data_IF_157228527995
#
_entry.id   IF_157228527995
#
_cell.length_a   1.000
_cell.length_b   1.000
_cell.length_c   1.000
_cell.angle_alpha   90.00
_cell.angle_beta   90.00
_cell.angle_gamma   90.00
#
_symmetry.space_group_name_H-M   'P 1'
#
loop_
_entity.id
_entity.type
_entity.pdbx_description
1 polymer ?
#
# COMPACT_ATOMS: atom_id res chain seq x y z
N UNK A 1 -27.31 -36.80 -15.80
CA UNK A 1 -26.15 -35.22 -15.31
C UNK A 1 -26.81 -35.62 -14.13
N UNK A 2 -25.73 -35.64 -12.87
CA UNK A 2 -25.85 -36.11 -11.08
C UNK A 2 -24.99 -34.68 -10.99
N UNK A 3 -26.07 -33.81 -11.02
CA UNK A 3 -25.31 -32.46 -9.83
C UNK A 3 -24.68 -32.48 -8.73
N UNK A 4 -24.06 -32.52 -8.61
CA UNK A 4 -23.20 -32.60 -7.08
C UNK A 4 -23.24 -31.02 -6.64
N UNK A 5 -24.19 -31.04 -5.36
CA UNK A 5 -24.41 -30.20 -4.34
C UNK A 5 -22.87 -29.45 -3.34
N UNK A 6 -22.47 -29.37 -3.61
CA UNK A 6 -20.69 -28.69 -2.73
C UNK A 6 -22.02 -28.15 -0.85
N UNK A 7 -21.59 -28.90 -0.15
CA UNK A 7 -21.97 -28.24 1.15
C UNK A 7 -21.02 -27.13 1.64
N UNK A 8 -21.61 -25.95 1.88
CA UNK A 8 -21.26 -24.71 2.26
C UNK A 8 -20.94 -24.85 4.21
N UNK A 9 -19.83 -25.22 4.35
CA UNK A 9 -19.47 -25.68 5.52
C UNK A 9 -19.48 -24.33 6.37
N UNK A 10 -20.78 -23.71 7.32
CA UNK A 10 -20.55 -22.92 8.26
C UNK A 10 -19.93 -23.27 8.91
N UNK A 11 -18.99 -22.44 9.54
CA UNK A 11 -18.11 -22.28 10.53
C UNK A 11 -18.78 -21.62 11.90
N UNK A 12 -19.27 -22.33 12.39
CA UNK A 12 -20.37 -21.42 13.56
C UNK A 12 -18.78 -21.12 14.56
N UNK A 13 -18.00 -19.98 14.81
CA UNK A 13 -17.25 -19.46 14.99
C UNK A 13 -18.22 -19.36 17.01
N UNK A 14 -17.71 -20.68 17.79
CA UNK A 14 -17.63 -20.22 19.42
C UNK A 14 -16.79 -19.56 19.61
N UNK A 15 -16.96 -18.61 20.82
CA UNK A 15 -16.20 -17.56 21.59
C UNK A 15 -15.37 -18.27 22.66
N UNK A 16 -14.79 -18.85 22.55
CA UNK A 16 -14.58 -19.50 23.82
C UNK A 16 -14.07 -18.64 25.00
N UNK A 17 -14.40 -17.98 26.02
CA UNK A 17 -14.09 -17.46 27.16
C UNK A 17 -12.79 -18.60 27.66
N UNK A 18 -11.62 -17.60 27.78
CA UNK A 18 -10.54 -18.09 28.92
C UNK A 18 -10.72 -18.55 30.13
N UNK A 19 -11.13 -20.47 30.53
CA UNK A 19 -11.67 -21.00 31.63
C UNK A 19 -12.02 -22.07 31.92
N UNK A 20 -12.70 -22.46 30.42
CA UNK A 20 -13.88 -23.99 30.38
C UNK A 20 -13.13 -24.54 28.68
N UNK A 21 -11.92 -24.95 28.88
CA UNK A 21 -11.07 -25.77 28.20
C UNK A 21 -10.40 -26.86 28.19
N UNK A 22 -10.84 -27.91 28.85
CA UNK A 22 -9.64 -28.70 29.09
C UNK A 22 -10.87 -30.20 27.92
N UNK A 23 -10.53 -30.63 26.93
CA UNK A 23 -10.62 -31.42 26.02
C UNK A 23 -12.07 -31.60 25.51
N UNK A 24 -12.17 -31.63 24.46
CA UNK A 24 -12.83 -32.27 22.86
C UNK A 24 -12.58 -31.12 21.80
N UNK A 25 -11.48 -31.29 20.93
CA UNK A 25 -11.49 -30.88 19.54
C UNK A 25 -11.73 -31.27 18.72
N UNK A 26 -12.95 -31.03 18.23
CA UNK A 26 -13.78 -32.42 16.72
C UNK A 26 -12.47 -32.91 16.20
N UNK A 27 -11.92 -34.19 16.09
CA UNK A 27 -11.75 -34.76 14.84
C UNK A 27 -12.30 -34.87 13.79
N UNK A 28 -11.69 -33.96 12.65
CA UNK A 28 -12.23 -33.95 11.46
C UNK A 28 -11.47 -35.22 10.62
N UNK A 29 -11.80 -35.93 9.75
CA UNK A 29 -11.07 -37.23 9.57
C UNK A 29 -11.46 -36.93 7.49
N UNK A 30 -10.27 -36.45 6.80
CA UNK A 30 -10.63 -37.16 5.89
C UNK A 30 -11.22 -38.31 4.96
N UNK A 31 -11.73 -38.81 3.48
CA UNK A 31 -12.16 -39.94 3.44
C UNK A 31 -10.92 -40.78 3.43
N UNK A 32 -9.21 -40.73 3.64
CA UNK A 32 -8.39 -41.42 3.30
C UNK A 32 -8.09 -41.70 5.06
N UNK A 33 -8.65 -41.34 6.48
CA UNK A 33 -8.46 -41.50 7.83
C UNK A 33 -7.17 -40.41 7.62
N UNK A 34 -6.95 -39.48 7.26
CA UNK A 34 -6.05 -38.75 7.83
C UNK A 34 -6.26 -37.29 8.62
N UNK A 35 -6.14 -37.53 9.92
CA UNK A 35 -6.63 -36.36 10.70
C UNK A 35 -6.27 -35.46 10.91
N UNK A 36 -7.04 -34.54 10.43
CA UNK A 36 -7.09 -32.88 10.78
C UNK A 36 -6.88 -32.41 12.09
N UNK A 37 -6.04 -32.02 12.24
CA UNK A 37 -5.44 -31.44 13.70
C UNK A 37 -5.42 -30.07 13.88
N UNK A 38 -6.37 -29.43 14.42
CA UNK A 38 -5.92 -27.71 14.66
C UNK A 38 -5.51 -28.15 15.97
N UNK A 39 -4.24 -27.50 15.48
CA UNK A 39 -2.54 -27.62 16.84
C UNK A 39 -2.56 -26.38 17.11
N UNK A 40 -1.62 -25.62 18.08
CA UNK A 40 -1.58 -24.66 18.30
C UNK A 40 -0.28 -24.49 17.52
N UNK A 41 -0.05 -23.36 16.84
CA UNK A 41 1.94 -23.20 15.98
C UNK A 41 2.77 -23.48 16.97
N UNK A 42 3.50 -24.24 16.54
CA UNK A 42 4.46 -24.51 17.16
C UNK A 42 5.74 -23.48 16.55
N UNK A 43 6.84 -23.54 16.99
CA UNK A 43 8.15 -22.25 16.51
C UNK A 43 8.33 -22.47 15.58
N UNK A 44 8.92 -24.03 15.05
CA UNK A 44 9.26 -24.15 13.42
C UNK A 44 8.04 -24.01 11.99
N UNK A 45 6.78 -24.26 12.55
CA UNK A 45 5.67 -24.19 11.80
C UNK A 45 5.65 -22.60 11.55
N UNK A 46 6.05 -21.66 13.16
CA UNK A 46 5.70 -20.19 12.68
C UNK A 46 7.03 -19.79 12.17
N UNK A 47 8.15 -20.70 12.26
CA UNK A 47 9.19 -19.66 11.25
C UNK A 47 8.94 -19.50 9.85
N UNK A 48 8.31 -21.22 9.51
CA UNK A 48 8.09 -21.43 8.11
C UNK A 48 6.80 -20.42 7.63
N UNK A 49 5.87 -20.07 8.09
CA UNK A 49 5.08 -19.55 7.95
C UNK A 49 5.38 -17.83 8.31
N UNK A 50 6.58 -17.61 8.63
CA UNK A 50 6.75 -15.98 8.94
C UNK A 50 7.82 -15.40 7.31
N UNK A 51 8.62 -16.62 6.73
CA UNK A 51 9.46 -16.47 6.07
C UNK A 51 8.33 -15.73 4.32
N UNK A 52 7.31 -16.39 4.44
CA UNK A 52 6.16 -16.29 3.73
C UNK A 52 5.30 -14.79 3.86
N UNK A 53 5.45 -14.21 5.12
CA UNK A 53 4.56 -13.21 5.67
C UNK A 53 4.79 -12.26 4.81
N UNK A 54 3.86 -11.70 4.09
CA UNK A 54 4.28 -9.89 3.95
C UNK A 54 4.33 -9.47 4.94
N UNK A 55 5.61 -8.60 4.24
CA UNK A 55 6.11 -7.30 5.24
C UNK A 55 5.45 -6.33 5.84
N UNK A 56 4.18 -6.02 5.42
CA UNK A 56 3.35 -5.04 6.11
C UNK A 56 2.09 -5.70 7.02
N UNK A 57 2.70 -7.34 7.06
CA UNK A 57 1.94 -7.59 8.55
C UNK A 57 2.97 -7.66 9.24
N UNK A 58 3.82 -7.90 8.89
CA UNK A 58 4.88 -9.01 10.49
C UNK A 58 4.93 -8.03 11.48
N UNK A 59 4.41 -6.94 11.51
CA UNK A 59 4.03 -6.79 13.12
C UNK A 59 2.95 -6.80 13.81
N UNK A 60 1.98 -7.20 13.04
CA UNK A 60 0.72 -8.59 13.75
C UNK A 60 1.28 -9.59 14.09
N UNK A 61 0.83 -10.47 15.56
CA UNK A 61 1.25 -11.40 15.89
C UNK A 61 0.85 -12.61 15.15
N UNK A 62 1.91 -13.62 14.55
CA UNK A 62 1.35 -14.53 13.65
C UNK A 62 -0.01 -14.97 14.23
N UNK A 63 -0.80 -15.81 13.17
CA UNK A 63 -1.78 -16.73 13.48
C UNK A 63 -1.33 -17.76 14.99
N UNK A 64 -2.57 -17.67 16.13
CA UNK A 64 -2.17 -19.03 16.98
C UNK A 64 -2.48 -20.09 16.32
N UNK A 65 -3.15 -20.43 15.39
CA UNK A 65 -3.46 -22.04 14.78
C UNK A 65 -2.91 -22.04 13.34
N UNK A 66 -3.18 -23.18 12.89
CA UNK A 66 -2.64 -23.72 11.97
C UNK A 66 -3.12 -25.48 11.41
N UNK A 67 -3.89 -25.23 10.38
CA UNK A 67 -4.21 -26.49 10.06
C UNK A 67 -3.02 -26.96 8.96
N UNK A 68 -2.20 -28.31 9.93
CA UNK A 68 -1.18 -28.95 8.42
C UNK A 68 -0.94 -30.12 8.71
N UNK A 69 -0.62 -31.12 7.69
CA UNK A 69 -0.66 -32.04 7.25
C UNK A 69 0.58 -32.79 8.26
N UNK A 70 0.68 -34.10 8.86
CA UNK A 70 1.16 -35.13 9.67
C UNK A 70 2.94 -34.90 9.47
N UNK A 71 3.35 -34.59 7.94
CA UNK A 71 4.81 -34.32 7.53
C UNK A 71 4.95 -33.28 7.52
N UNK A 72 4.31 -31.95 7.78
CA UNK A 72 4.64 -30.45 7.93
C UNK A 72 4.56 -29.86 6.02
N UNK A 73 4.21 -30.69 5.47
CA UNK A 73 4.31 -30.78 3.80
C UNK A 73 3.38 -29.49 3.51
N UNK A 74 2.29 -29.41 4.07
CA UNK A 74 1.34 -28.47 3.75
C UNK A 74 0.90 -27.93 5.29
N UNK A 75 0.65 -26.52 5.10
CA UNK A 75 0.70 -25.36 6.08
C UNK A 75 -0.21 -24.83 5.69
N UNK A 76 -1.35 -24.47 6.60
CA UNK A 76 -2.73 -23.13 5.97
C UNK A 76 -3.09 -22.72 7.20
N UNK A 77 -2.96 -21.01 7.53
CA UNK A 77 -3.17 -20.62 8.18
C UNK A 77 -4.41 -19.39 8.25
N UNK A 78 -5.54 -19.02 9.12
CA UNK A 78 -6.16 -17.92 8.50
C UNK A 78 -5.92 -16.88 9.69
N UNK A 79 -5.81 -15.83 9.32
CA UNK A 79 -5.23 -14.79 10.40
C UNK A 79 -5.96 -13.83 10.22
N UNK A 80 -5.99 -11.98 10.47
CA UNK A 80 -6.88 -11.32 10.74
C UNK A 80 -6.31 -10.28 11.83
N UNK A 81 -6.81 -8.93 11.10
CA UNK A 81 -7.49 -7.83 12.11
C UNK A 81 -9.01 -7.24 12.39
N UNK A 82 -9.77 -6.91 13.33
CA UNK A 82 -10.72 -6.11 13.52
C UNK A 82 -10.19 -5.08 14.10
N UNK A 83 -10.76 -4.22 12.84
CA UNK A 83 -10.60 -2.18 13.61
C UNK A 83 -11.92 -1.76 14.11
N UNK A 84 -11.45 -1.02 14.86
CA UNK A 84 -12.32 0.21 15.23
C UNK A 84 -11.60 1.35 15.11
N UNK A 85 -12.35 2.65 14.42
CA UNK A 85 -11.21 3.67 13.91
C UNK A 85 -12.21 4.79 14.39
N UNK A 86 -11.60 5.82 15.59
CA UNK A 86 -12.91 7.01 15.79
C UNK A 86 -11.88 7.97 15.49
N UNK A 87 -12.68 8.84 14.37
CA UNK A 87 -11.31 10.58 13.89
C UNK A 87 -12.36 11.11 13.73
N UNK A 88 -11.95 12.59 14.21
CA UNK A 88 -12.44 13.77 14.43
C UNK A 88 -11.74 14.88 13.64
N UNK A 89 -11.96 15.17 12.31
CA UNK A 89 -11.47 16.03 11.37
C UNK A 89 -11.64 17.77 12.14
N UNK A 90 -10.74 18.42 11.53
CA UNK A 90 -11.08 19.77 12.35
C UNK A 90 -10.08 20.86 11.55
N UNK A 91 -11.27 21.33 10.52
CA UNK A 91 -10.65 22.51 9.75
C UNK A 91 -11.96 21.98 8.41
N UNK A 92 -11.28 21.07 7.31
CA UNK A 92 -11.50 21.32 6.05
C UNK A 92 -12.88 20.03 5.83
N UNK A 93 -13.00 19.36 6.86
CA UNK A 93 -13.48 18.05 6.52
C UNK A 93 -13.41 16.65 5.33
N UNK A 94 -12.02 16.57 5.59
CA UNK A 94 -11.13 16.04 5.00
C UNK A 94 -12.06 14.53 4.52
N UNK A 95 -12.60 14.21 5.60
CA UNK A 95 -13.03 12.78 5.71
C UNK A 95 -14.29 12.82 4.58
N UNK A 96 -15.14 13.50 4.06
CA UNK A 96 -16.62 13.88 3.27
C UNK A 96 -15.63 14.23 2.30
N UNK A 97 -14.48 14.07 1.74
CA UNK A 97 -13.99 14.53 0.23
C UNK A 97 -14.01 13.26 -0.28
N UNK A 98 -14.33 12.87 -1.70
CA UNK A 98 -14.45 11.82 -2.52
C UNK A 98 -13.36 11.45 -2.89
N UNK A 99 -12.37 11.97 -2.64
CA UNK A 99 -11.01 10.84 -3.11
C UNK A 99 -10.39 10.55 -1.72
N UNK A 100 -10.49 11.08 -0.54
CA UNK A 100 -10.19 11.03 0.79
C UNK A 100 -10.51 9.54 1.84
N UNK A 101 -11.89 9.77 1.63
CA UNK A 101 -12.65 8.88 2.63
C UNK A 101 -11.77 8.90 4.22
N UNK A 102 -11.72 7.75 4.28
CA UNK A 102 -10.86 7.26 5.69
C UNK A 102 -9.50 7.93 6.20
N UNK A 103 -9.04 7.63 4.67
CA UNK A 103 -7.44 8.00 4.38
C UNK A 103 -7.05 9.63 4.81
N UNK A 104 -5.98 9.64 5.11
CA UNK A 104 -5.42 11.28 5.24
C UNK A 104 -4.59 12.06 3.90
N UNK A 105 -5.66 12.07 3.25
CA UNK A 105 -5.02 11.95 1.69
C UNK A 105 -4.98 13.62 1.37
N UNK A 106 -4.12 14.06 1.78
CA UNK A 106 -3.12 15.36 1.85
C UNK A 106 -3.42 16.03 0.59
N UNK A 107 -3.89 15.48 -0.24
CA UNK A 107 -3.74 16.09 -2.07
C UNK A 107 -5.27 16.12 -2.33
N UNK A 108 -6.42 15.53 -1.33
CA UNK A 108 -7.85 15.66 -0.99
C UNK A 108 -8.21 16.89 -0.47
N UNK A 109 -7.65 18.08 0.32
CA UNK A 109 -7.36 18.78 1.38
C UNK A 109 -7.95 19.93 0.10
N UNK A 110 -9.43 20.44 0.17
CA UNK A 110 -9.91 21.56 -0.53
C UNK A 110 -9.01 22.90 -0.42
N UNK A 111 -8.80 23.19 -1.82
CA UNK A 111 -7.76 24.70 -2.14
C UNK A 111 -8.74 25.49 -2.98
N UNK A 112 -9.52 26.84 -2.57
CA UNK A 112 -9.11 27.25 -1.19
C UNK A 112 -10.03 26.39 0.04
N UNK A 113 -9.60 26.95 1.19
CA UNK A 113 -10.39 26.20 2.08
C UNK A 113 -12.12 26.42 2.36
N UNK A 114 -12.49 25.87 2.72
CA UNK A 114 -14.03 25.39 2.53
C UNK A 114 -14.37 26.53 3.49
N UNK A 115 -15.25 27.52 2.90
CA UNK A 115 -16.03 28.97 4.07
C UNK A 115 -16.96 27.95 5.27
N UNK A 116 -16.52 28.73 6.13
CA UNK A 116 -17.51 28.00 7.84
C UNK A 116 -17.19 26.76 8.32
N UNK A 117 -15.30 26.58 8.85
CA UNK A 117 -14.90 25.39 9.15
C UNK A 117 -16.34 24.31 9.62
N UNK A 118 -16.01 23.10 8.77
CA UNK A 118 -16.99 22.14 9.27
C UNK A 118 -15.88 21.06 9.83
N UNK A 119 -16.18 20.82 11.36
CA UNK A 119 -15.57 19.52 12.04
C UNK A 119 -16.44 18.41 11.70
N UNK A 120 -16.05 17.44 11.89
CA UNK A 120 -16.73 15.90 11.18
C UNK A 120 -16.05 14.88 12.43
N UNK A 121 -16.84 14.08 13.35
CA UNK A 121 -16.74 12.77 13.92
C UNK A 121 -17.28 11.77 13.13
N UNK A 122 -16.17 10.61 12.89
CA UNK A 122 -16.54 9.55 12.22
C UNK A 122 -16.49 8.20 13.31
N UNK A 123 -17.14 7.15 12.80
CA UNK A 123 -16.54 5.42 13.70
C UNK A 123 -16.41 4.39 12.50
N UNK A 124 -15.64 3.66 12.46
CA UNK A 124 -15.31 3.20 10.84
C UNK A 124 -14.66 1.93 11.49
N UNK A 125 -15.16 0.58 10.77
CA UNK A 125 -14.54 -0.07 11.30
C UNK A 125 -13.25 -0.65 10.13
N UNK A 126 -12.58 0.75 9.40
CA UNK A 126 -11.77 0.17 8.22
C UNK A 126 -10.46 -0.85 8.46
N UNK A 127 -9.72 -1.01 7.76
CA UNK A 127 -8.39 -1.94 7.89
C UNK A 127 -8.86 -3.43 8.64
N UNK A 128 -9.88 -3.94 8.77
CA UNK A 128 -10.52 -4.73 9.28
C UNK A 128 -10.36 -5.99 8.14
N UNK A 129 -9.70 -6.90 8.34
CA UNK A 129 -9.13 -7.77 6.67
C UNK A 129 -8.88 -9.17 7.63
N UNK A 130 -9.28 -10.35 6.49
CA UNK A 130 -8.73 -11.70 7.24
C UNK A 130 -7.80 -11.91 5.96
N UNK A 131 -7.15 -12.78 6.97
CA UNK A 131 -5.65 -13.23 5.33
C UNK A 131 -5.70 -15.12 5.18
N UNK A 132 -5.46 -15.41 4.29
CA UNK A 132 -5.25 -16.56 4.35
C UNK A 132 -3.97 -17.11 3.91
N UNK A 133 -3.01 -18.09 4.29
CA UNK A 133 -1.70 -18.12 4.15
C UNK A 133 -1.78 -19.72 4.06
N UNK A 134 -1.51 -19.95 2.88
CA UNK A 134 -0.70 -21.59 2.77
C UNK A 134 0.54 -21.76 2.22
N UNK A 135 1.70 -22.41 2.74
CA UNK A 135 2.31 -22.52 2.25
C UNK A 135 2.79 -24.69 2.15
N UNK A 136 2.90 -24.87 0.87
CA UNK A 136 2.90 -26.41 0.46
C UNK A 136 4.64 -27.16 -0.09
N UNK A 137 5.26 -27.85 0.21
CA UNK A 137 6.06 -28.45 -0.34
C UNK A 137 7.28 -27.79 1.12
N UNK A 138 6.49 -27.11 2.55
CA UNK A 138 7.54 -26.90 3.83
C UNK A 138 8.70 -27.35 3.29
N UNK A 139 10.21 -26.41 3.78
CA UNK A 139 11.25 -26.63 3.67
C UNK A 139 11.86 -27.41 2.35
N UNK A 140 11.67 -27.46 1.15
CA UNK A 140 11.95 -28.42 0.01
C UNK A 140 11.93 -27.52 -0.69
N UNK A 141 12.89 -27.94 -1.77
CA UNK A 141 13.67 -26.56 -2.73
C UNK A 141 12.49 -26.55 -3.81
N UNK A 142 11.36 -26.94 -3.97
CA UNK A 142 10.38 -26.71 -4.32
C UNK A 142 8.90 -25.84 -3.43
N UNK A 143 9.46 -25.24 -2.26
CA UNK A 143 8.37 -24.56 -1.68
C UNK A 143 7.51 -23.80 -2.20
N UNK A 144 6.24 -23.74 -2.43
CA UNK A 144 5.23 -23.20 -2.52
C UNK A 144 4.59 -21.94 -1.48
N UNK A 145 4.07 -21.05 -1.96
CA UNK A 145 3.33 -20.53 -0.77
C UNK A 145 2.67 -19.88 -1.86
N UNK A 146 1.34 -19.67 -1.08
CA UNK A 146 0.11 -18.56 -1.64
C UNK A 146 -0.72 -17.74 -0.45
N UNK A 147 -0.57 -16.41 -0.27
CA UNK A 147 -1.49 -14.98 0.04
C UNK A 147 -2.18 -14.67 -0.43
N UNK A 148 -3.84 -14.79 0.26
CA UNK A 148 -5.02 -14.18 -0.11
C UNK A 148 -5.04 -13.03 1.36
N UNK A 149 -5.57 -12.01 0.77
CA UNK A 149 -5.95 -11.26 2.22
C UNK A 149 -7.25 -10.47 1.37
N UNK A 150 -8.05 -10.39 2.27
CA UNK A 150 -9.60 -9.65 1.76
C UNK A 150 -9.81 -8.35 3.25
N UNK A 151 -10.59 -7.52 2.63
CA UNK A 151 -10.98 -6.53 3.88
C UNK A 151 -12.17 -5.49 3.51
N UNK A 152 -11.60 -4.39 4.16
CA UNK A 152 -12.94 -3.49 3.79
C UNK A 152 -11.87 -2.22 3.21
N UNK A 153 -12.61 -1.90 2.20
CA UNK A 153 -11.89 -0.49 1.41
C UNK A 153 -12.82 0.65 1.40
N UNK A 154 -12.87 1.99 1.74
CA UNK A 154 -13.51 2.74 1.55
C UNK A 154 -14.82 2.93 3.10
N UNK A 155 -15.88 3.91 2.40
CA UNK A 155 -16.78 4.15 3.05
C UNK A 155 -18.24 3.13 2.87
N UNK A 156 -17.79 2.42 1.98
CA UNK A 156 -19.17 1.38 1.67
C UNK A 156 -18.92 0.14 2.64
N UNK A 157 -17.74 -0.25 3.19
CA UNK A 157 -17.25 -1.45 3.81
C UNK A 157 -17.85 -2.91 2.87
N UNK A 158 -17.59 -2.28 1.60
CA UNK A 158 -17.37 -3.58 0.63
C UNK A 158 -16.09 -4.35 1.03
N UNK A 159 -16.61 -5.59 0.96
CA UNK A 159 -15.10 -6.78 1.10
C UNK A 159 -14.85 -6.71 -0.31
N UNK A 160 -13.46 -6.20 -0.13
CA UNK A 160 -12.42 -6.63 -1.43
C UNK A 160 -10.93 -7.38 -1.29
N UNK A 161 -10.87 -7.59 -2.17
CA UNK A 161 -9.32 -8.28 -2.51
C UNK A 161 -8.48 -6.98 -2.69
N UNK A 162 -7.26 -7.24 -1.31
CA UNK A 162 -6.94 -6.45 -1.43
C UNK A 162 -4.90 -6.89 -2.01
N UNK A 163 -4.79 -8.43 -1.85
CA UNK A 163 -3.38 -8.87 -2.15
C UNK A 163 -4.30 -10.65 -2.85
N UNK A 164 -3.11 -11.00 -3.76
CA UNK A 164 -3.05 -12.33 -3.72
C UNK A 164 -2.38 -12.60 -5.16
N UNK A 165 -1.41 -13.58 -4.51
CA UNK A 165 -0.30 -13.93 -4.93
C UNK A 165 0.49 -14.90 -4.64
N UNK A 166 1.19 -15.58 -5.08
CA UNK A 166 1.82 -16.89 -4.78
C UNK A 166 3.33 -16.59 -5.08
N UNK A 167 4.39 -17.22 -4.55
CA UNK A 167 6.02 -17.54 -4.44
C UNK A 167 6.11 -18.92 -4.58
N UNK A 168 7.21 -19.07 -5.59
CA UNK A 168 7.48 -20.63 -5.77
C UNK A 168 8.99 -20.53 -5.82
N UNK A 169 9.94 -20.70 -4.75
CA UNK A 169 11.18 -20.45 -4.56
C UNK A 169 11.89 -18.86 -4.17
N UNK A 170 12.53 -18.31 -5.15
CA UNK A 170 12.10 -17.30 -5.29
C UNK A 170 11.83 -16.15 -6.27
N UNK A 171 10.46 -16.54 -6.88
CA UNK A 171 9.56 -15.74 -7.64
C UNK A 171 8.59 -15.64 -7.00
N UNK A 172 7.92 -14.61 -7.19
CA UNK A 172 7.06 -13.84 -7.03
C UNK A 172 5.76 -13.93 -7.89
N UNK A 173 4.62 -14.61 -8.37
CA UNK A 173 3.64 -14.14 -9.05
C UNK A 173 1.91 -13.66 -8.40
N UNK A 174 1.62 -12.48 -8.99
CA UNK A 174 0.18 -11.78 -8.62
C UNK A 174 0.05 -10.39 -7.96
N UNK A 175 -0.93 -10.05 -7.58
CA UNK A 175 -1.46 -8.59 -7.46
C UNK A 175 -0.47 -8.43 -5.74
N UNK A 176 0.60 -8.22 -5.31
CA UNK A 176 0.88 -7.31 -4.21
C UNK A 176 0.89 -5.57 -4.21
N UNK A 177 1.88 -5.40 -3.55
CA UNK A 177 2.25 -3.97 -3.12
C UNK A 177 3.84 -4.08 -4.22
N UNK A 178 3.88 -2.89 -5.23
CA UNK A 178 4.75 -2.94 -6.31
C UNK A 178 6.10 -3.21 -5.27
N UNK A 179 7.08 -3.92 -6.13
CA UNK A 179 8.31 -4.08 -6.11
C UNK A 179 9.62 -2.61 -5.68
N UNK A 180 9.00 -1.29 -6.31
CA UNK A 180 9.24 -0.48 -6.13
C UNK A 180 9.30 -0.09 -5.08
N UNK A 181 7.98 -0.43 -3.92
CA UNK A 181 8.42 -0.15 -2.35
C UNK A 181 9.18 -0.50 -1.39
N UNK A 182 9.40 0.44 -0.55
CA UNK A 182 10.20 -0.71 0.59
C UNK A 182 9.38 -0.58 1.53
N UNK A 183 8.28 -1.58 2.43
CA UNK A 183 7.68 -1.98 3.06
C UNK A 183 8.41 -1.76 4.50
N UNK A 184 9.33 -2.25 4.28
CA UNK A 184 10.05 -1.69 5.96
C UNK A 184 10.38 -0.11 6.59
N UNK A 185 10.89 0.33 5.11
CA UNK A 185 11.16 2.02 5.06
C UNK A 185 9.83 2.88 4.83
N UNK A 186 9.15 2.32 4.75
CA UNK A 186 7.91 3.30 3.98
C UNK A 186 7.41 3.97 5.00
N UNK A 187 7.31 3.44 5.94
CA UNK A 187 6.77 4.65 7.74
C UNK A 187 6.70 4.07 8.61
N UNK A 188 6.95 4.41 10.14
CA UNK A 188 6.59 3.92 11.19
C UNK A 188 4.91 3.40 11.47
N UNK A 189 4.43 2.46 12.26
CA UNK A 189 2.76 2.55 12.60
C UNK A 189 2.59 3.96 12.91
N UNK A 190 1.33 3.44 12.00
CA UNK A 190 0.00 4.71 11.58
C UNK A 190 -1.12 4.17 11.86
N UNK A 191 -2.17 4.69 12.27
CA UNK A 191 -3.20 4.70 12.41
C UNK A 191 -4.12 4.99 11.25
N UNK A 192 -3.53 6.15 10.20
CA UNK A 192 -4.24 6.41 9.21
C UNK A 192 -3.78 5.13 8.06
N UNK A 193 -4.52 5.04 7.37
CA UNK A 193 -4.85 3.74 6.26
C UNK A 193 -3.97 4.31 5.10
N UNK A 194 -3.65 6.00 5.10
CA UNK A 194 -3.27 6.36 3.61
C UNK A 194 -1.89 6.50 3.71
N UNK A 195 -1.11 6.54 4.47
CA UNK A 195 0.05 6.95 5.50
C UNK A 195 0.33 8.14 4.83
N UNK A 196 2.29 8.56 4.68
CA UNK A 196 2.60 9.65 3.95
C UNK A 196 2.88 9.81 2.85
N UNK A 197 2.21 11.20 2.65
CA UNK A 197 1.82 11.86 1.36
C UNK A 197 3.26 11.44 0.25
N UNK A 198 4.43 11.53 1.08
CA UNK A 198 5.73 11.55 -0.45
C UNK A 198 6.17 9.85 -0.32
N UNK A 199 5.04 8.94 0.46
CA UNK A 199 6.15 7.50 0.24
C UNK A 199 5.85 6.77 -1.27
N UNK A 200 6.47 5.65 -1.50
CA UNK A 200 6.41 5.48 -2.69
C UNK A 200 5.18 4.07 -1.95
N UNK A 201 3.83 4.03 -2.71
CA UNK A 201 3.52 2.77 -2.50
C UNK A 201 2.22 2.88 -3.52
N UNK A 202 2.00 1.60 -4.02
CA UNK A 202 1.32 1.39 -5.26
C UNK A 202 1.02 -0.31 -4.96
N UNK A 203 -0.12 -0.85 -5.67
CA UNK A 203 -0.53 -2.21 -5.88
C UNK A 203 -0.17 -2.51 -7.40
N UNK A 204 0.06 -3.44 -7.91
CA UNK A 204 0.70 -4.54 -9.01
C UNK A 204 0.35 -5.45 -9.01
N UNK A 205 0.06 -5.99 -10.24
CA UNK A 205 0.18 -7.26 -11.09
C UNK A 205 1.52 -7.48 -11.30
N UNK A 206 2.27 -7.94 -10.26
CA UNK A 206 3.95 -8.34 -10.39
C UNK A 206 4.18 -9.46 -10.96
N UNK A 207 5.30 -9.98 -11.23
CA UNK A 207 6.03 -11.19 -11.70
C UNK A 207 7.66 -10.72 -11.16
N UNK A 208 8.45 -11.25 -9.71
CA UNK A 208 9.41 -10.70 -9.85
C UNK A 208 10.35 -11.63 -9.20
N UNK A 209 11.46 -11.74 -9.19
CA UNK A 209 12.22 -12.42 -8.88
C UNK A 209 13.38 -11.62 -7.31
N UNK A 210 13.51 -12.24 -6.55
CA UNK A 210 13.89 -12.03 -5.15
C UNK A 210 14.97 -12.74 -4.72
N UNK A 211 16.53 -12.01 -4.80
CA UNK A 211 17.57 -13.11 -4.33
C UNK A 211 17.81 -13.83 -3.29
N UNK A 212 17.72 -14.78 -2.70
CA UNK A 212 18.57 -15.11 -1.40
C UNK A 212 20.13 -14.09 -0.80
N UNK A 213 19.17 -14.00 0.73
CA UNK A 213 20.48 -13.01 1.07
C UNK A 213 21.78 -13.95 1.28
N UNK A 214 22.81 -13.48 0.70
CA UNK A 214 24.19 -13.62 1.11
C UNK A 214 25.02 -12.53 1.69
N UNK A 215 25.76 -12.90 2.39
CA UNK A 215 26.17 -11.73 3.53
C UNK A 215 25.99 -10.47 3.58
N UNK A 216 24.55 -10.56 3.80
CA UNK A 216 23.55 -9.33 4.22
C UNK A 216 23.10 -8.35 2.71
N UNK A 217 23.33 -8.96 1.32
CA UNK A 217 23.55 -8.28 0.36
C UNK A 217 21.61 -9.28 -0.25
N UNK A 218 20.96 -8.31 -0.87
CA UNK A 218 19.95 -8.61 -1.56
C UNK A 218 19.55 -7.64 -3.07
N UNK A 219 19.15 -8.46 -3.45
CA UNK A 219 18.51 -7.81 -5.00
C UNK A 219 17.31 -8.49 -5.63
N UNK A 220 16.71 -7.66 -6.18
CA UNK A 220 15.00 -7.92 -7.13
C UNK A 220 15.15 -7.42 -8.54
N UNK A 221 14.42 -7.68 -9.30
CA UNK A 221 13.92 -7.32 -10.87
C UNK A 221 12.21 -7.85 -10.84
N UNK A 222 11.87 -6.94 -11.41
CA UNK A 222 10.35 -7.51 -11.48
C UNK A 222 9.67 -7.25 -12.92
N UNK A 223 8.30 -7.07 -13.21
CA UNK A 223 7.42 -6.73 -14.35
C UNK A 223 6.31 -6.33 -13.49
N UNK A 224 6.06 -5.09 -13.04
CA UNK A 224 5.04 -4.27 -12.58
C UNK A 224 4.01 -3.85 -13.48
N UNK A 225 2.31 -4.17 -13.06
CA UNK A 225 1.43 -3.15 -13.58
C UNK A 225 0.59 -2.70 -12.58
N UNK A 226 0.80 -1.42 -12.71
CA UNK A 226 -0.01 -0.54 -11.60
C UNK A 226 -1.55 -1.34 -11.45
N UNK A 227 -2.20 -1.71 -10.58
CA UNK A 227 -4.16 -2.18 -10.64
C UNK A 227 -4.45 -0.80 -10.44
N UNK A 228 -4.30 0.06 -9.11
CA UNK A 228 -5.09 1.19 -8.89
C UNK A 228 -4.31 2.48 -9.78
N UNK A 229 -5.00 2.98 -10.82
CA UNK A 229 -4.82 3.80 -11.62
C UNK A 229 -3.33 3.81 -12.85
N UNK A 230 -4.32 2.60 -13.24
CA UNK A 230 -3.23 2.30 -14.70
C UNK A 230 -3.09 2.74 -15.99
N UNK A 231 -4.03 3.72 -15.82
CA UNK A 231 -4.06 4.87 -17.14
C UNK A 231 -3.83 5.94 -16.50
N UNK A 232 -3.89 6.13 -15.10
CA UNK A 232 -3.22 7.80 -14.60
C UNK A 232 -2.14 8.09 -14.23
N UNK A 233 -2.14 9.56 -14.81
CA UNK A 233 -1.09 10.17 -14.48
C UNK A 233 -0.77 11.03 -16.36
N UNK A 234 -1.68 10.38 -16.78
CA UNK A 234 -1.87 11.26 -18.16
C UNK A 234 -2.50 12.09 -18.44
N UNK A 235 -2.20 12.97 -19.32
CA UNK A 235 -3.38 13.76 -20.18
C UNK A 235 -4.47 14.14 -20.39
N UNK A 236 -5.47 13.99 -19.99
CA UNK A 236 -6.72 13.83 -20.27
C UNK A 236 -7.15 14.33 -21.69
N UNK A 237 -6.17 14.90 -22.57
CA UNK A 237 -6.68 15.70 -23.79
C UNK A 237 -7.13 17.19 -23.78
N UNK A 238 -7.00 18.15 -25.13
CA UNK A 238 -7.99 18.96 -24.75
C UNK A 238 -8.71 19.01 -26.16
N UNK A 239 -9.66 19.22 -26.34
CA UNK A 239 -10.29 19.63 -27.94
C UNK A 239 -10.04 21.16 -28.41
N UNK A 240 -9.46 20.44 -29.35
CA UNK A 240 -9.27 21.60 -30.57
C UNK A 240 -10.14 21.83 -31.38
N UNK A 241 -10.16 23.09 -32.15
CA UNK A 241 -11.01 23.25 -33.31
C UNK A 241 -10.50 22.82 -34.64
N UNK A 242 -10.79 21.42 -34.81
CA UNK A 242 -10.06 21.68 -36.28
C UNK A 242 -10.80 22.99 -37.51
N UNK A 243 -10.15 23.00 -38.46
CA UNK A 243 -10.13 23.81 -39.77
C UNK A 243 -11.67 23.45 -40.01
N UNK A 244 -12.62 22.32 -40.24
CA UNK A 244 -13.59 22.72 -40.65
C UNK A 244 -14.70 22.14 -39.58
N UNK A 245 -14.49 23.28 -38.49
CA UNK A 245 -15.38 23.15 -37.33
C UNK A 245 -15.52 22.11 -36.13
N UNK A 246 -14.73 20.93 -36.57
CA UNK A 246 -15.32 19.69 -35.64
C UNK A 246 -13.97 20.02 -34.32
N UNK A 247 -14.23 19.30 -33.17
CA UNK A 247 -13.77 19.69 -32.08
C UNK A 247 -12.45 17.75 -31.88
N UNK A 248 -11.42 17.85 -32.22
CA UNK A 248 -10.29 16.73 -31.76
C UNK A 248 -9.66 17.14 -30.95
N UNK A 249 -9.90 16.16 -29.91
CA UNK A 249 -8.91 15.61 -28.66
C UNK A 249 -7.71 15.51 -29.17
N UNK A 250 -6.73 16.52 -28.98
CA UNK A 250 -5.21 16.44 -29.04
C UNK A 250 -4.20 15.09 -28.58
N UNK A 251 -5.06 14.49 -28.12
CA UNK A 251 -4.12 13.16 -27.88
C UNK A 251 -5.30 12.11 -26.96
N UNK A 252 -5.06 10.55 -27.89
CA UNK A 252 -5.88 9.88 -27.07
C UNK A 252 -4.73 8.52 -26.56
N UNK A 253 -5.44 8.32 -25.01
CA UNK A 253 -4.86 7.28 -23.95
C UNK A 253 -4.12 6.04 -25.01
N UNK A 254 -3.07 5.75 -25.13
CA UNK A 254 -2.89 4.46 -25.37
C UNK A 254 -2.56 3.72 -24.90
N UNK A 255 -2.45 2.63 -24.75
CA UNK A 255 -2.37 1.49 -23.49
C UNK A 255 -0.82 1.17 -23.45
N UNK A 256 -0.83 0.68 -21.57
CA UNK A 256 0.31 0.18 -22.10
C UNK A 256 0.83 -1.17 -22.20
N UNK A 257 2.04 -0.63 -23.37
CA UNK A 257 2.39 -2.07 -23.97
C UNK A 257 2.99 -2.89 -23.53
N UNK A 258 4.03 -2.32 -22.33
CA UNK A 258 5.28 -3.02 -22.02
C UNK A 258 5.11 -2.45 -20.44
N UNK A 259 5.19 -3.43 -19.51
CA UNK A 259 5.15 -3.55 -18.20
C UNK A 259 6.17 -2.79 -17.40
N UNK A 260 5.85 -2.09 -16.46
CA UNK A 260 6.66 -1.02 -15.56
C UNK A 260 7.91 -2.44 -15.15
N UNK A 261 9.08 -1.52 -15.16
CA UNK A 261 10.13 -2.40 -14.69
C UNK A 261 11.26 -2.16 -13.39
N UNK A 262 10.92 -2.36 -12.46
CA UNK A 262 11.29 -1.92 -10.81
C UNK A 262 12.45 -2.74 -10.60
N UNK A 263 13.38 -2.19 -10.20
CA UNK A 263 14.68 -3.47 -9.49
C UNK A 263 15.42 -2.66 -8.36
N UNK A 264 15.99 -3.24 -7.20
CA UNK A 264 16.15 -2.72 -6.21
C UNK A 264 17.33 -3.50 -5.89
N UNK A 265 18.65 -2.94 -4.82
CA UNK A 265 19.57 -3.81 -4.50
C UNK A 265 19.63 -3.30 -2.91
N UNK A 266 19.92 -4.09 -2.20
CA UNK A 266 19.50 -4.15 -0.67
C UNK A 266 20.84 -4.12 0.29
N UNK A 267 21.03 -3.69 1.36
CA UNK A 267 22.39 -4.45 2.23
C UNK A 267 21.90 -4.37 3.92
N UNK A 268 21.71 -5.34 4.35
CA UNK A 268 21.57 -5.57 5.66
C UNK A 268 22.31 -5.77 6.80
N UNK A 269 22.32 -4.64 7.39
CA UNK A 269 23.98 -4.98 8.30
C UNK A 269 23.51 -5.23 9.76
N UNK A 270 22.28 -5.72 10.26
CA UNK A 270 20.74 -6.01 11.02
C UNK A 270 19.30 -5.90 10.63
N UNK A 271 18.93 -6.91 11.72
CA UNK A 271 17.27 -6.85 11.45
C UNK A 271 17.01 -5.41 10.98
N UNK A 272 17.05 -4.84 11.85
CA UNK A 272 16.39 -2.65 11.37
C UNK A 272 17.55 -1.62 11.26
N UNK A 273 18.37 -2.44 10.45
CA UNK A 273 19.95 -1.69 9.98
C UNK A 273 20.00 -2.24 8.52
N UNK A 274 19.70 -0.80 7.22
CA UNK A 274 19.53 -1.76 6.13
C UNK A 274 19.63 -0.80 5.48
N UNK A 275 20.47 -0.56 4.28
CA UNK A 275 20.32 0.62 3.22
C UNK A 275 19.23 -0.37 1.78
N UNK A 276 18.75 0.30 0.84
CA UNK A 276 18.43 0.11 0.19
C UNK A 276 18.23 1.38 -1.34
N UNK A 277 18.85 0.88 -2.68
CA UNK A 277 18.41 1.28 -3.45
C UNK A 277 17.42 0.86 -4.22
N UNK A 278 16.71 2.01 -5.07
CA UNK A 278 15.84 0.70 -5.90
C UNK A 278 15.67 1.96 -6.93
N UNK A 279 15.07 1.28 -8.15
CA UNK A 279 14.84 1.91 -9.55
C UNK A 279 13.69 1.62 -9.90
N UNK A 280 13.16 2.19 -11.28
CA UNK A 280 12.25 2.07 -12.20
C UNK A 280 12.42 2.66 -13.15
N UNK A 281 12.17 1.80 -14.37
CA UNK A 281 11.81 2.23 -15.76
C UNK A 281 10.33 2.13 -16.11
N UNK A 282 9.98 3.16 -16.92
CA UNK A 282 8.31 2.80 -17.21
C UNK A 282 8.16 3.33 -19.09
N UNK A 283 7.56 2.73 -19.85
CA UNK A 283 7.25 3.19 -20.96
C UNK A 283 5.62 3.26 -21.10
N UNK A 284 5.56 4.59 -21.73
CA UNK A 284 4.51 5.12 -22.32
C UNK A 284 4.30 5.35 -23.77
N UNK A 285 2.84 5.13 -23.97
CA UNK A 285 2.60 5.09 -25.25
C UNK A 285 0.89 5.91 -25.58
N UNK A 286 1.26 7.09 -26.51
CA UNK A 286 0.24 7.55 -26.64
C UNK A 286 -0.11 8.22 -28.49
N UNK A 287 -1.48 8.64 -28.38
CA UNK A 287 -1.53 8.85 -29.93
C UNK A 287 -1.43 10.09 -29.96
N UNK A 288 -0.82 10.79 -30.76
CA UNK A 288 -0.78 11.79 -31.02
C UNK A 288 -1.85 12.28 -31.88
N UNK A 289 -3.14 12.85 -32.25
CA UNK A 289 -4.12 12.74 -32.86
C UNK A 289 -3.78 13.97 -33.72
N UNK A 290 -3.02 14.91 -33.65
CA UNK A 290 -2.83 16.10 -34.63
C UNK A 290 -1.75 15.64 -35.65
N UNK A 291 -0.14 15.04 -35.49
CA UNK A 291 0.30 14.23 -36.53
C UNK A 291 -0.13 13.09 -36.73
N UNK A 292 -1.47 12.10 -36.10
CA UNK A 292 -1.93 10.67 -36.41
C UNK A 292 -0.64 9.20 -36.15
N UNK A 293 -0.20 9.84 -35.01
CA UNK A 293 0.82 8.89 -34.77
C UNK A 293 0.94 8.60 -33.72
N UNK A 294 1.21 7.08 -33.19
CA UNK A 294 1.57 6.98 -31.77
C UNK A 294 3.16 6.99 -31.25
N UNK A 295 3.22 8.15 -30.28
CA UNK A 295 4.50 8.09 -29.94
C UNK A 295 4.46 7.60 -28.31
N UNK A 296 6.02 7.14 -28.31
CA UNK A 296 6.22 6.44 -26.67
C UNK A 296 6.46 7.92 -25.94
N UNK A 297 7.07 7.24 -25.02
CA UNK A 297 7.78 8.27 -23.75
C UNK A 297 8.09 7.42 -22.64
N UNK A 298 9.13 7.41 -21.93
CA UNK A 298 10.16 7.13 -21.18
C UNK A 298 9.85 7.52 -19.36
N UNK A 299 9.33 6.83 -18.74
CA UNK A 299 9.42 7.25 -17.54
C UNK A 299 10.85 6.71 -16.80
N UNK A 300 11.11 7.49 -15.53
CA UNK A 300 12.07 6.57 -14.97
C UNK A 300 11.95 7.43 -13.18
N UNK A 301 12.56 6.46 -12.24
CA UNK A 301 12.75 6.86 -10.75
C UNK A 301 13.58 6.25 -10.36
N UNK A 302 14.34 6.86 -9.19
CA UNK A 302 15.03 5.81 -8.23
C UNK A 302 14.71 6.12 -6.99
N UNK A 303 14.75 5.47 -5.61
CA UNK A 303 14.55 5.54 -4.59
C UNK A 303 16.09 5.17 -3.83
N UNK A 304 16.03 6.14 -2.86
CA UNK A 304 17.14 5.95 -1.44
C UNK A 304 16.36 4.97 -0.31
N UNK A 305 15.98 4.25 0.31
CA UNK A 305 15.48 3.89 1.13
C UNK A 305 16.24 3.25 2.28
N UNK A 306 16.15 2.99 3.80
CA UNK A 306 16.64 2.28 4.72
C UNK A 306 15.63 2.78 6.01
N UNK A 307 16.16 1.97 7.59
CA UNK A 307 16.29 1.86 8.47
C UNK A 307 17.28 1.68 9.43
N UNK A 308 17.29 2.34 10.05
CA UNK A 308 18.55 2.74 11.21
C UNK A 308 18.01 2.46 12.73
N UNK A 309 18.15 1.61 13.29
CA UNK A 309 18.20 1.25 14.91
C UNK A 309 19.59 1.20 16.00
N UNK A 310 19.39 2.30 16.42
CA UNK A 310 21.17 2.56 17.01
C UNK A 310 20.68 2.08 18.30
N UNK A 311 19.60 1.29 18.63
CA UNK A 311 19.42 0.48 20.08
C UNK A 311 18.22 0.27 19.83
N UNK A 312 17.75 -0.99 20.55
CA UNK A 312 16.53 -1.76 20.84
C UNK A 312 14.94 -0.93 20.76
N UNK A 313 15.36 0.01 21.29
CA UNK A 313 14.35 1.59 21.42
C UNK A 313 13.90 2.32 20.44
N UNK A 314 14.76 2.46 19.67
CA UNK A 314 14.66 3.30 18.43
C UNK A 314 15.06 3.06 17.02
N UNK A 315 14.13 3.39 16.21
CA UNK A 315 14.05 2.87 14.83
C UNK A 315 13.44 3.87 13.89
N UNK A 316 14.92 4.47 13.01
CA UNK A 316 14.60 5.66 12.12
C UNK A 316 13.98 5.18 10.84
N UNK A 317 13.17 5.70 10.41
CA UNK A 317 12.40 5.39 8.94
C UNK A 317 12.79 6.57 8.20
N UNK A 318 13.35 6.08 6.54
CA UNK A 318 14.02 7.44 5.38
C UNK A 318 13.49 6.38 4.08
N UNK A 319 13.02 7.72 3.66
CA UNK A 319 12.52 7.51 1.73
C UNK A 319 13.12 8.52 1.55
N UNK A 320 13.58 8.65 0.23
CA UNK A 320 13.43 9.84 -0.89
C UNK A 320 13.50 9.19 -2.24
N UNK A 321 12.56 9.68 -3.17
CA UNK A 321 12.42 8.75 -4.17
C UNK A 321 12.38 10.13 -5.09
N UNK A 322 13.15 10.17 -6.30
CA UNK A 322 12.94 11.05 -7.29
C UNK A 322 13.13 10.54 -8.59
N UNK A 323 12.40 11.01 -9.73
CA UNK A 323 12.06 10.48 -11.18
C UNK A 323 11.36 11.40 -12.10
N UNK A 324 10.94 11.03 -13.29
CA UNK A 324 9.99 11.44 -14.10
C UNK A 324 9.09 11.10 -14.46
N UNK A 325 7.53 11.44 -14.45
CA UNK A 325 6.30 10.28 -14.79
C UNK A 325 5.99 9.37 -13.63
N UNK A 326 6.29 9.48 -12.20
CA UNK A 326 6.54 8.43 -11.50
C UNK A 326 5.37 8.87 -10.58
N UNK A 327 4.16 9.27 -10.88
CA UNK A 327 3.49 9.83 -10.13
C UNK A 327 2.48 8.84 -9.35
N UNK A 328 1.97 7.55 -10.45
CA UNK A 328 1.45 6.41 -10.05
C UNK A 328 1.82 5.62 -8.97
N UNK A 329 2.92 5.66 -8.68
CA UNK A 329 3.78 5.43 -7.56
C UNK A 329 4.09 6.15 -5.55
N UNK A 330 3.98 7.73 -6.23
CA UNK A 330 3.91 8.91 -5.07
C UNK A 330 2.36 8.81 -4.55
N UNK A 331 2.27 8.36 -3.27
CA UNK A 331 1.23 7.80 -2.63
C UNK A 331 0.12 9.09 -2.87
N UNK A 332 0.52 10.28 -2.50
CA UNK A 332 -0.35 11.54 -2.92
C UNK A 332 -0.53 11.99 -4.31
N UNK A 333 0.04 11.67 -5.42
CA UNK A 333 0.07 11.59 -6.39
C UNK A 333 -0.69 10.83 -6.91
N UNK A 334 -0.60 9.78 -6.68
CA UNK A 334 -1.22 8.66 -7.59
C UNK A 334 -2.81 8.69 -7.70
N UNK A 335 -3.11 8.37 -9.29
CA UNK A 335 -4.25 8.69 -9.74
C UNK A 335 -4.60 10.30 -10.96
N UNK A 336 -3.58 11.20 -10.38
CA UNK A 336 -3.35 12.87 -10.72
C UNK A 336 -3.10 12.70 -12.57
N UNK A 337 -3.30 13.32 -13.41
CA UNK A 337 -3.19 13.20 -14.63
C UNK A 337 -1.99 14.50 -14.76
N UNK A 338 -1.04 13.99 -14.30
CA UNK A 338 0.34 15.28 -13.72
C UNK A 338 1.76 14.66 -13.97
N UNK A 339 1.70 13.21 -14.53
CA UNK A 339 2.82 12.02 -14.90
C UNK A 339 3.68 12.73 -16.10
N UNK A 340 2.81 12.51 -17.02
CA UNK A 340 2.40 13.17 -18.20
C UNK A 340 1.83 13.96 -18.78
N UNK A 341 2.27 15.02 -19.42
CA UNK A 341 1.86 16.43 -19.60
C UNK A 341 2.63 16.79 -20.78
N UNK A 342 1.17 17.31 -21.73
CA UNK A 342 1.84 18.53 -22.87
C UNK A 342 2.73 19.31 -23.05
N UNK A 343 3.68 19.99 -23.82
CA UNK A 343 4.36 20.55 -23.50
C UNK A 343 3.46 21.68 -24.17
N UNK A 344 3.74 22.61 -23.97
CA UNK A 344 3.23 24.26 -23.92
C UNK A 344 3.62 24.97 -25.64
N UNK A 345 4.77 24.14 -25.97
CA UNK A 345 6.02 24.46 -27.13
C UNK A 345 5.06 24.02 -28.50
N UNK A 346 5.14 22.57 -28.30
CA UNK A 346 5.28 21.16 -29.13
C UNK A 346 4.32 21.10 -29.16
N UNK A 347 2.80 21.21 -29.81
CA UNK A 347 1.63 21.00 -29.74
C UNK A 347 1.67 19.41 -30.50
N UNK A 348 0.81 18.15 -29.75
CA UNK A 348 1.02 16.57 -30.01
C UNK A 348 2.08 16.08 -29.22
N UNK A 349 2.86 17.14 -28.86
CA UNK A 349 3.81 16.52 -27.52
C UNK A 349 3.45 16.40 -26.18
N UNK A 350 4.09 15.38 -25.63
CA UNK A 350 4.06 15.51 -23.72
C UNK A 350 5.37 15.50 -23.61
N UNK A 351 6.12 15.69 -22.36
CA UNK A 351 6.74 15.46 -21.22
C UNK A 351 6.63 15.06 -20.02
N UNK A 352 7.32 14.01 -19.54
CA UNK A 352 7.41 13.93 -18.36
C UNK A 352 7.64 14.63 -17.44
N UNK A 353 6.38 14.99 -16.28
CA UNK A 353 6.86 15.47 -15.16
C UNK A 353 7.99 15.02 -14.02
N UNK A 354 9.07 16.19 -13.72
CA UNK A 354 9.88 15.50 -12.22
C UNK A 354 8.90 15.76 -11.60
N UNK A 355 8.91 14.67 -10.51
CA UNK A 355 8.47 15.27 -9.56
C UNK A 355 9.38 14.39 -7.86
N UNK A 356 9.41 14.24 -7.03
CA UNK A 356 9.91 13.86 -5.71
C UNK A 356 8.94 13.33 -4.86
N UNK A 357 9.03 12.41 -3.81
CA UNK A 357 8.75 12.12 -2.80
C UNK A 357 9.25 11.84 -1.70
N UNK A 358 9.22 11.97 -0.27
CA UNK A 358 9.78 11.96 0.48
C UNK A 358 9.58 12.01 2.18
N UNK A 359 9.92 10.54 3.11
CA UNK A 359 10.07 10.68 3.84
C UNK A 359 10.55 10.38 5.50
N UNK A 360 10.66 10.96 6.45
CA UNK A 360 11.35 10.02 7.75
C UNK A 360 10.35 10.45 8.78
N UNK A 361 10.66 8.82 9.83
CA UNK A 361 10.19 8.61 10.55
C UNK A 361 10.76 7.94 12.04
N UNK A 362 10.61 8.39 12.88
CA UNK A 362 10.50 7.38 14.23
C UNK A 362 9.65 6.79 14.70
N UNK A 363 10.06 5.63 15.49
CA UNK A 363 9.51 4.59 16.37
C UNK A 363 10.16 4.84 17.62
N UNK A 364 9.63 4.89 18.74
CA UNK A 364 10.49 4.71 20.46
C UNK A 364 9.65 4.06 21.24
N UNK A 365 10.14 2.81 20.98
CA UNK A 365 9.48 1.65 22.12
C UNK A 365 10.21 2.05 23.77
N UNK A 366 9.58 2.98 24.43
CA UNK A 366 9.23 3.25 25.60
C UNK A 366 9.22 2.06 26.78
N UNK A 367 8.43 1.13 26.38
CA UNK A 367 7.84 -0.32 27.17
C UNK A 367 8.03 -1.42 25.63
N UNK A 368 7.69 -2.53 26.62
CA UNK A 368 7.02 -3.86 25.68
C UNK A 368 5.47 -4.00 25.22
N UNK A 369 5.27 -2.66 26.24
CA UNK A 369 3.65 -2.62 25.60
C UNK A 369 2.97 -1.02 24.92
N UNK A 370 4.31 0.03 25.17
CA UNK A 370 4.03 1.67 24.75
C UNK A 370 5.00 1.78 23.53
N UNK A 371 4.73 2.45 22.66
CA UNK A 371 5.62 2.88 21.45
C UNK A 371 4.76 4.29 21.21
N UNK A 372 5.75 5.05 20.84
CA UNK A 372 5.24 6.30 20.29
C UNK A 372 6.07 6.33 18.89
N UNK A 373 5.46 6.96 17.90
CA UNK A 373 5.82 7.31 16.62
C UNK A 373 5.49 8.93 16.13
N UNK A 374 6.56 9.17 15.43
CA UNK A 374 6.36 10.50 14.51
C UNK A 374 6.96 10.41 13.36
N UNK A 375 6.26 10.89 12.44
CA UNK A 375 6.44 11.30 10.87
C UNK A 375 6.38 12.34 10.48
N UNK A 376 7.11 12.86 9.13
CA UNK A 376 6.95 13.68 8.21
C UNK A 376 7.37 13.21 7.05
N UNK A 377 6.66 13.97 6.12
CA UNK A 377 6.53 13.72 4.28
C UNK A 377 6.21 14.53 3.77
N UNK A 378 6.47 14.52 2.19
CA UNK A 378 6.59 15.49 1.30
C UNK A 378 6.38 15.18 -0.17
N UNK A 379 5.29 15.10 -1.32
CA UNK A 379 5.52 14.76 -2.35
C UNK A 379 5.27 16.38 -3.01
N UNK A 380 5.99 16.40 -4.03
CA UNK A 380 6.12 17.14 -4.86
C UNK A 380 6.23 17.53 -6.48
N UNK A 381 5.98 18.08 -7.31
CA UNK A 381 6.11 18.29 -8.17
C UNK A 381 6.76 19.50 -9.05
N UNK A 382 7.50 19.54 -9.94
CA UNK A 382 8.40 20.84 -9.93
C UNK A 382 8.32 21.47 -11.10
N UNK A 383 8.07 20.96 -12.48
CA UNK A 383 7.87 21.89 -13.63
C UNK A 383 6.38 21.19 -14.15
N UNK A 384 6.15 22.17 -14.54
CA UNK A 384 4.32 22.38 -14.85
C UNK A 384 4.02 22.84 -16.20
N UNK A 385 3.11 22.01 -17.54
CA UNK A 385 2.79 23.09 -18.13
C UNK A 385 1.69 23.90 -17.96
N UNK A 386 1.07 24.19 -18.72
CA UNK A 386 0.19 25.99 -18.46
C UNK A 386 -1.06 25.06 -18.45
N UNK A 387 -1.12 23.43 -18.86
CA UNK A 387 -2.06 22.60 -18.42
C UNK A 387 -2.24 22.39 -16.82
N UNK A 388 -1.29 21.75 -16.24
CA UNK A 388 -1.28 21.90 -15.26
C UNK A 388 -2.04 22.54 -14.17
N UNK A 389 -1.80 24.57 -14.01
CA UNK A 389 -2.07 25.40 -13.68
C UNK A 389 -3.50 25.37 -14.12
N UNK A 390 -4.62 24.93 -15.01
CA UNK A 390 -5.37 24.83 -15.63
C UNK A 390 -6.27 23.99 -14.77
N UNK A 391 -5.47 22.90 -14.38
CA UNK A 391 -6.65 21.75 -13.92
C UNK A 391 -7.62 22.06 -13.00
N UNK A 392 -8.65 21.69 -12.62
CA UNK A 392 -9.71 21.67 -11.67
C UNK A 392 -8.62 21.18 -10.17
N UNK A 393 -9.60 22.35 -9.34
CA UNK A 393 -8.72 22.57 -7.91
C UNK A 393 -8.92 20.61 -7.59
N UNK A 394 -9.44 20.12 -7.71
CA UNK A 394 -9.09 18.83 -7.12
C UNK A 394 -8.06 18.04 -7.60
N UNK A 395 -7.30 18.53 -8.90
CA UNK A 395 -6.49 18.06 -9.63
C UNK A 395 -5.13 18.81 -9.44
N UNK A 396 -5.85 19.91 -9.64
CA UNK A 396 -4.51 20.84 -9.66
C UNK A 396 -3.37 20.77 -7.73
N UNK A 397 -2.54 20.45 -8.03
CA UNK A 397 -1.28 19.81 -7.16
C UNK A 397 0.22 20.47 -7.65
N UNK A 398 0.93 21.03 -6.84
CA UNK A 398 2.02 21.86 -6.76
C UNK A 398 2.71 20.63 -5.77
N UNK A 399 2.41 20.94 -4.05
CA UNK A 399 3.39 19.59 -3.17
C UNK A 399 1.82 19.72 -2.32
N UNK A 400 2.54 18.34 -1.75
CA UNK A 400 1.64 18.64 -0.25
C UNK A 400 2.89 17.86 0.92
N UNK A 401 2.84 18.13 2.15
CA UNK A 401 3.08 18.42 3.52
C UNK A 401 2.50 17.24 4.08
N UNK A 402 2.72 16.22 4.77
CA UNK A 402 1.87 15.49 5.95
C UNK A 402 2.93 15.24 7.54
N UNK A 403 2.43 15.51 8.67
CA UNK A 403 2.94 14.84 9.53
C UNK A 403 2.12 14.35 10.47
N UNK A 404 2.59 12.96 11.24
CA UNK A 404 1.85 12.30 12.15
C UNK A 404 2.64 12.22 13.13
N UNK A 405 1.83 12.39 14.63
CA UNK A 405 2.64 11.86 15.56
C UNK A 405 1.43 10.66 16.50
N UNK A 406 1.76 9.40 17.04
CA UNK A 406 1.09 8.82 18.04
C UNK A 406 1.62 7.86 18.68
N UNK A 407 0.45 7.06 19.76
CA UNK A 407 1.47 6.28 20.25
C UNK A 407 0.34 5.25 20.45
N UNK A 408 0.90 4.28 20.97
CA UNK A 408 -0.11 2.63 20.80
C UNK A 408 0.10 1.88 21.78
N UNK A 409 -0.44 1.34 22.65
CA UNK A 409 -0.64 0.62 23.53
C UNK A 409 -1.11 -1.07 23.61
N UNK A 410 -0.74 -1.75 23.71
CA UNK A 410 -0.36 -3.37 23.70
C UNK A 410 -1.44 -4.31 24.81
N UNK A 411 -2.58 -3.63 25.15
CA UNK A 411 -3.18 -4.12 26.22
C UNK A 411 -3.30 -5.88 26.72
N UNK A 412 -3.29 -6.34 24.69
CA UNK A 412 -2.41 -7.79 25.76
C UNK A 412 -1.73 -7.96 24.15
N UNK A 413 -1.22 -9.27 23.96
CA UNK A 413 -0.88 -9.98 22.76
C UNK A 413 -1.68 -9.58 21.19
N UNK A 414 -3.09 -9.34 21.35
CA UNK A 414 -3.61 -9.55 20.32
C UNK A 414 -5.02 -8.07 20.20
N UNK A 415 -4.84 -7.44 21.27
CA UNK A 415 -5.86 -6.21 21.77
C UNK A 415 -4.48 -4.93 21.60
N UNK A 416 -4.72 -4.28 20.74
CA UNK A 416 -3.76 -2.97 20.56
C UNK A 416 -5.02 -1.72 20.86
N UNK A 417 -4.54 -0.41 21.44
CA UNK A 417 -5.30 0.86 21.65
C UNK A 417 -4.13 1.71 21.35
N UNK A 418 -4.73 2.88 20.26
CA UNK A 418 -3.73 3.81 20.32
C UNK A 418 -4.84 5.22 19.90
N UNK A 419 -3.63 6.28 19.63
CA UNK A 419 -4.26 8.02 19.49
C UNK A 419 -3.33 7.76 18.34
N UNK A 420 -3.77 8.99 17.79
CA UNK A 420 -3.06 9.61 16.58
C UNK A 420 -3.33 11.15 16.51
N UNK A 421 -2.37 11.92 15.75
CA UNK A 421 -2.78 13.24 15.57
C UNK A 421 -2.15 13.42 13.97
N UNK A 422 -2.61 14.02 13.30
CA UNK A 422 -2.27 14.51 11.80
C UNK A 422 -2.34 15.70 11.62
N UNK A 423 -1.56 16.42 10.68
CA UNK A 423 -1.92 17.87 9.96
C UNK A 423 -1.50 17.36 8.20
N UNK A 424 -1.92 18.03 7.73
CA UNK A 424 -1.37 17.99 6.65
C UNK A 424 -1.44 19.67 5.53
N UNK A 425 -0.81 19.63 4.83
CA UNK A 425 -0.70 21.21 3.69
C UNK A 425 -0.74 20.74 2.29
N UNK A 426 -1.58 20.96 1.92
CA UNK A 426 -1.39 20.91 0.09
C UNK A 426 -1.54 22.76 -0.35
N UNK A 427 -0.87 22.74 -1.45
CA UNK A 427 -0.26 23.59 -2.21
C UNK A 427 -0.64 23.21 -3.72
N UNK A 428 -1.62 24.56 -4.35
CA UNK A 428 -1.79 24.36 -5.60
C UNK A 428 -1.19 25.50 -6.40
N UNK A 429 -1.16 25.21 -8.11
CA UNK A 429 -0.67 26.34 -8.56
C UNK A 429 -1.39 27.54 -9.29
N UNK A 430 -1.31 28.58 -8.53
CA UNK A 430 -2.60 29.91 -8.98
C UNK A 430 -3.51 29.83 -7.78
N UNK A 431 -3.95 29.15 -6.65
CA UNK A 431 -5.22 29.41 -6.54
C UNK A 431 -4.73 29.64 -4.37
N UNK A 432 -3.12 29.36 -4.50
CA UNK A 432 -2.74 28.84 -2.64
C UNK A 432 -2.71 27.73 -2.06
N UNK A 433 -3.02 27.41 -0.63
CA UNK A 433 -2.70 26.52 -0.19
C UNK A 433 -3.78 26.28 0.97
N UNK A 434 -3.93 25.13 1.84
CA UNK A 434 -5.05 24.75 2.64
C UNK A 434 -4.10 23.75 3.53
N UNK A 435 -4.46 24.04 5.10
CA UNK A 435 -4.18 22.98 6.25
C UNK A 435 -5.61 22.42 6.14
N UNK A 436 -5.23 21.03 6.99
CA UNK A 436 -6.21 20.33 7.49
C UNK A 436 -5.58 19.38 8.63
N UNK A 437 -6.73 18.83 9.74
CA UNK A 437 -5.73 18.35 10.86
C UNK A 437 -6.53 17.18 11.35
N UNK A 438 -6.29 16.05 11.89
CA UNK A 438 -7.14 15.13 12.45
C UNK A 438 -6.54 14.54 13.84
N UNK A 439 -7.58 14.12 14.66
CA UNK A 439 -6.78 13.12 15.91
C UNK A 439 -8.16 12.19 15.38
N UNK A 440 -7.56 10.91 15.57
CA UNK A 440 -7.89 9.96 15.61
C UNK A 440 -7.28 9.02 16.49
N UNK A 441 -8.63 7.59 17.04
CA UNK A 441 -8.25 6.42 17.49
C UNK A 441 -8.44 5.04 17.36
N UNK A 442 -7.96 4.48 17.81
CA UNK A 442 -7.56 2.67 17.10
C UNK A 442 -8.40 1.51 18.47
N UNK A 443 -9.09 0.51 18.01
CA UNK A 443 -9.04 -0.44 18.93
C UNK A 443 -8.92 -1.81 17.87
N UNK A 444 -7.77 -2.11 18.07
CA UNK A 444 -7.79 -3.27 17.15
C UNK A 444 -7.25 -4.53 17.93
N UNK A 445 -7.86 -5.57 17.57
CA UNK A 445 -8.24 -6.97 17.30
C UNK A 445 -7.70 -7.87 16.46
N UNK A 446 -6.69 -8.53 16.54
CA UNK A 446 -5.84 -9.23 15.68
C UNK A 446 -5.48 -10.91 16.18
N UNK A 447 -6.22 -11.75 15.10
CA UNK A 447 -5.94 -13.19 15.44
C UNK A 447 -5.22 -13.73 14.26
#
# INVERSE_FOLDING_TARGET
MKTQTLPILLLSMSMAIPGIAQDTVPQLTDDNGSKIEFKRTDAATREILNRHRPVENKAIPAPSFAVKTRNNKFIMTIGGSINLILGYDIGNNLYKQPDAGIGFVTSAIPVPSVKGHRSDFYINPFNSAVDLQIVGLANTKNEISAYVKLGTNGNNLNLMLLRAYMTWRDFTFGEKLTLLQDCYACQPPTIDPQGPSGCVSNVAYEISYTSPSYKGFRYAIGLDMPTYYSSAGIYRGHDYPKFDGTQVTDYQDAEQLIPDIPAWVEYSFSQWNRIRVSGILRNFAYKDMIANKTRHMVGWGAMLSGNLSPSDKFIFYYQLAYGQGIGNYLQDIAGKPISFVPKDDEPGKMKASPMMGWNVGVSFNATSKLQFNAMFSQSRIWEVSDYCKALPDSENYKYALYAAANCFYNITPYLQCGIEYLWGHRQTWGKGGANDNRIQTQLQFSF
#
